data_IF_929580359075
#
_entry.id   IF_929580359075
#
_cell.length_a   1.000
_cell.length_b   1.000
_cell.length_c   1.000
_cell.angle_alpha   90.00
_cell.angle_beta   90.00
_cell.angle_gamma   90.00
#
_symmetry.space_group_name_H-M   'P 1'
#
loop_
_entity.id
_entity.type
_entity.pdbx_description
1 polymer ?
#
# COMPACT_ATOMS: atom_id res chain seq x y z
N UNK A 1 18.27 4.71 6.34
CA UNK A 1 16.91 4.18 6.08
C UNK A 1 16.30 4.08 4.89
N UNK A 2 16.50 1.82 5.12
CA UNK A 2 15.82 1.35 3.59
C UNK A 2 14.02 1.36 3.69
N UNK A 3 13.49 1.66 2.43
CA UNK A 3 12.36 1.35 2.87
C UNK A 3 12.18 0.44 1.73
N UNK A 4 10.97 -0.73 1.44
CA UNK A 4 10.78 -1.34 0.72
C UNK A 4 9.29 -1.38 0.65
N UNK A 5 8.35 -0.99 -0.78
CA UNK A 5 6.80 -0.85 -0.72
C UNK A 5 6.63 -2.07 -1.58
N UNK A 6 5.85 -3.17 -0.66
CA UNK A 6 5.20 -4.69 -1.56
C UNK A 6 3.92 -4.40 -2.21
N UNK A 7 3.79 -4.51 -3.80
CA UNK A 7 2.23 -4.14 -3.75
C UNK A 7 1.79 -5.26 -4.47
N UNK A 8 0.10 -5.12 -5.09
CA UNK A 8 -0.59 -5.70 -5.59
C UNK A 8 -1.63 -4.86 -6.03
N UNK A 9 -1.61 -4.24 -6.69
CA UNK A 9 -2.69 -3.59 -8.09
C UNK A 9 -2.82 -4.23 -9.35
N UNK A 10 -3.96 -4.63 -9.09
CA UNK A 10 -4.89 -5.18 -10.12
C UNK A 10 -6.16 -4.44 -11.04
N UNK A 11 -6.78 -3.84 -10.32
CA UNK A 11 -7.50 -3.22 -10.78
C UNK A 11 -7.29 -1.70 -11.73
N UNK A 12 -7.00 -1.23 -12.85
CA UNK A 12 -6.86 -0.09 -13.13
C UNK A 12 -5.39 0.74 -12.28
N UNK A 13 -4.67 -0.46 -11.59
CA UNK A 13 -3.41 -0.04 -10.95
C UNK A 13 -3.39 1.39 -10.35
N UNK A 14 -4.64 1.28 -9.92
CA UNK A 14 -4.79 2.34 -8.88
C UNK A 14 -3.59 2.72 -7.49
N UNK A 15 -3.45 1.74 -7.15
CA UNK A 15 -2.91 1.90 -5.82
C UNK A 15 -1.13 1.73 -6.41
N UNK A 16 -0.65 1.02 -7.15
CA UNK A 16 0.57 1.67 -8.06
C UNK A 16 0.94 3.01 -8.34
N UNK A 17 0.08 4.30 -8.44
CA UNK A 17 0.27 5.07 -9.12
C UNK A 17 0.32 5.78 -8.27
N UNK A 18 0.17 5.67 -7.17
CA UNK A 18 0.34 5.83 -5.48
C UNK A 18 1.80 5.15 -5.12
N UNK A 19 1.99 4.18 -4.78
CA UNK A 19 3.69 3.58 -4.68
C UNK A 19 4.86 4.32 -5.90
N UNK A 20 4.28 4.73 -7.25
CA UNK A 20 5.12 4.77 -8.49
C UNK A 20 5.44 6.08 -7.75
N UNK A 21 4.43 7.47 -7.26
CA UNK A 21 4.70 8.55 -7.24
C UNK A 21 6.03 8.44 -6.19
N UNK A 22 5.36 8.05 -5.07
CA UNK A 22 6.48 7.65 -3.98
C UNK A 22 8.14 7.69 -4.28
N UNK A 23 7.90 6.32 -4.72
CA UNK A 23 9.34 6.49 -5.21
C UNK A 23 10.23 7.12 -6.25
N UNK A 24 8.98 7.70 -7.27
CA UNK A 24 9.87 8.33 -8.29
C UNK A 24 10.34 9.75 -7.06
N UNK A 25 9.69 9.99 -6.24
CA UNK A 25 10.03 11.34 -5.14
C UNK A 25 11.15 11.26 -4.28
N UNK A 26 11.05 9.93 -3.56
CA UNK A 26 12.04 9.76 -2.67
C UNK A 26 13.08 8.41 -2.90
N UNK A 27 13.11 7.94 -3.99
CA UNK A 27 14.07 6.59 -4.40
C UNK A 27 14.90 6.22 -5.14
N UNK A 28 15.32 8.06 -5.49
CA UNK A 28 16.27 8.14 -6.36
C UNK A 28 17.69 7.83 -5.73
N UNK A 29 18.15 7.86 -4.32
CA UNK A 29 19.35 7.29 -4.28
C UNK A 29 19.24 5.72 -3.96
N UNK A 30 18.05 5.23 -4.14
CA UNK A 30 17.92 3.65 -3.82
C UNK A 30 17.51 3.27 -2.43
N UNK A 31 17.58 4.74 -1.86
CA UNK A 31 16.89 4.14 -0.51
C UNK A 31 15.33 3.72 -0.34
N UNK A 32 14.66 4.17 -1.17
CA UNK A 32 13.02 3.47 -1.44
C UNK A 32 12.93 2.70 -2.62
N UNK A 33 12.14 1.72 -2.81
CA UNK A 33 11.78 0.69 -3.86
C UNK A 33 10.69 0.25 -3.46
N UNK A 34 9.77 0.05 -4.60
CA UNK A 34 8.59 -0.67 -5.01
C UNK A 34 9.13 -2.53 -5.43
N UNK A 35 8.31 -2.96 -4.97
CA UNK A 35 8.47 -4.31 -5.41
C UNK A 35 6.69 -5.17 -5.97
N UNK A 36 6.81 -5.41 -7.26
CA UNK A 36 5.47 -6.70 -7.23
C UNK A 36 5.23 -7.50 -6.22
N UNK A 37 4.51 -7.49 -5.64
CA UNK A 37 4.12 -9.29 -4.84
C UNK A 37 4.41 -10.58 -5.45
N UNK A 38 4.38 -10.80 -6.66
CA UNK A 38 4.77 -11.69 -7.78
C UNK A 38 6.18 -11.96 -7.64
N UNK A 39 7.02 -10.95 -7.64
CA UNK A 39 8.52 -11.16 -7.25
C UNK A 39 8.76 -10.50 -5.49
N UNK A 40 8.00 -10.82 -4.98
CA UNK A 40 8.57 -11.04 -3.38
C UNK A 40 9.46 -11.73 -3.04
N UNK A 41 10.03 -12.82 -3.95
CA UNK A 41 10.89 -13.73 -3.19
C UNK A 41 12.80 -13.12 -3.93
N UNK A 42 12.04 -12.08 -4.39
CA UNK A 42 13.45 -11.13 -5.18
C UNK A 42 13.84 -10.44 -3.58
N UNK A 43 13.59 -10.44 -2.60
CA UNK A 43 13.91 -9.61 -1.96
C UNK A 43 13.65 -10.02 -0.60
N UNK A 44 14.98 -9.56 0.42
CA UNK A 44 14.74 -10.05 1.68
C UNK A 44 14.24 -8.75 2.97
N UNK A 45 13.02 -9.36 3.32
CA UNK A 45 12.66 -8.26 3.87
C UNK A 45 12.90 -7.22 5.64
N UNK A 46 14.09 -8.71 5.73
CA UNK A 46 14.79 -7.66 7.05
C UNK A 46 15.84 -7.03 6.83
N UNK A 47 16.39 -7.07 5.48
CA UNK A 47 17.31 -5.63 4.79
C UNK A 47 16.59 -4.12 4.67
N UNK A 48 15.25 -4.15 5.10
CA UNK A 48 14.29 -2.93 5.12
C UNK A 48 13.89 -2.43 6.84
N UNK A 49 13.96 -1.12 6.59
CA UNK A 49 13.81 -0.48 8.16
C UNK A 49 12.16 -0.66 8.24
N UNK A 50 11.76 0.24 6.96
CA UNK A 50 10.43 0.24 6.80
C UNK A 50 9.71 -0.65 6.10
N UNK A 51 8.72 -1.67 5.83
CA UNK A 51 7.66 -1.94 5.15
C UNK A 51 6.62 -1.44 4.58
N UNK A 52 6.35 -1.26 3.33
CA UNK A 52 4.97 -0.25 2.80
C UNK A 52 4.05 -1.90 2.46
N UNK A 53 2.80 -2.23 2.66
CA UNK A 53 2.16 -2.89 1.94
C UNK A 53 1.03 -2.42 1.23
N UNK A 54 1.22 -2.19 0.09
CA UNK A 54 0.15 -1.89 -0.41
C UNK A 54 -0.77 -2.34 -1.51
N UNK A 55 -2.32 -2.04 -1.82
CA UNK A 55 -3.19 -3.28 -2.15
C UNK A 55 -4.32 -2.36 -2.32
N UNK A 56 -5.24 -3.01 -3.77
CA UNK A 56 -6.62 -2.70 -3.78
C UNK A 56 -7.28 -3.36 -2.51
N UNK A 57 -8.59 -3.12 -2.83
CA UNK A 57 -9.33 -3.92 -1.78
C UNK A 57 -10.78 -4.59 -2.73
N UNK A 58 -11.00 -5.52 -2.14
CA UNK A 58 -11.60 -6.64 -2.92
C UNK A 58 -12.84 -7.01 -1.54
N UNK A 59 -13.99 -7.37 -1.58
CA UNK A 59 -15.05 -7.37 -0.44
C UNK A 59 -14.30 -6.70 0.70
N UNK A 60 -13.87 -5.38 0.87
CA UNK A 60 -13.78 -4.99 2.19
C UNK A 60 -12.84 -5.41 2.89
N UNK A 61 -11.69 -5.81 1.71
CA UNK A 61 -10.12 -6.50 2.73
C UNK A 61 -9.45 -6.07 1.63
N UNK A 62 -7.99 -6.23 2.05
CA UNK A 62 -7.03 -6.11 1.00
C UNK A 62 -6.95 -7.50 0.04
N UNK A 63 -6.49 -7.41 -1.39
CA UNK A 63 -6.42 -8.88 -2.21
C UNK A 63 -5.62 -10.08 -1.29
N UNK A 64 -6.27 -10.84 -1.37
CA UNK A 64 -5.79 -12.15 -0.59
C UNK A 64 -3.81 -12.31 -0.81
N UNK A 65 -3.17 -12.58 -1.50
CA UNK A 65 -1.97 -12.55 -1.83
C UNK A 65 -1.61 -11.38 -1.01
N UNK A 66 -2.13 -10.23 -0.54
CA UNK A 66 -1.25 -9.38 0.24
C UNK A 66 -1.81 -9.81 1.53
N UNK A 67 -2.94 -9.97 2.03
CA UNK A 67 -3.05 -10.75 3.24
C UNK A 67 -2.61 -11.71 4.00
N UNK A 68 -2.12 -13.09 2.97
CA UNK A 68 -1.36 -13.90 3.08
C UNK A 68 -0.01 -13.46 3.01
N UNK A 69 0.65 -12.34 2.23
CA UNK A 69 1.73 -11.81 2.75
C UNK A 69 1.87 -11.14 4.05
N UNK A 70 1.10 -10.64 4.78
CA UNK A 70 1.24 -10.10 5.73
C UNK A 70 1.74 -11.06 6.72
N UNK A 71 1.74 -12.51 6.93
CA UNK A 71 2.06 -13.22 8.02
C UNK A 71 3.65 -13.60 7.47
N UNK A 72 4.33 -13.04 6.56
CA UNK A 72 5.18 -13.40 6.45
C UNK A 72 6.01 -11.96 7.15
N UNK A 73 5.80 -10.74 7.39
CA UNK A 73 6.64 -10.44 7.57
C UNK A 73 7.30 -10.39 8.29
N UNK A 74 8.98 -10.11 8.60
CA UNK A 74 9.38 -10.62 9.94
C UNK A 74 8.63 -10.03 11.00
N UNK A 75 9.19 -10.40 12.14
CA UNK A 75 8.49 -10.18 13.92
C UNK A 75 9.41 -8.35 13.89
N UNK A 76 8.51 -7.52 14.77
CA UNK A 76 8.79 -6.00 15.36
C UNK A 76 9.22 -5.20 14.10
N UNK A 77 8.94 -5.32 12.77
CA UNK A 77 9.22 -4.72 11.53
C UNK A 77 8.34 -3.19 11.78
N UNK A 78 8.49 -2.38 11.28
CA UNK A 78 8.05 -0.90 11.02
C UNK A 78 7.62 -1.17 9.76
N UNK A 79 5.70 -0.89 9.98
CA UNK A 79 5.06 -1.39 8.65
C UNK A 79 3.81 -0.03 8.51
N UNK A 80 4.00 0.09 7.43
CA UNK A 80 2.85 1.27 6.74
C UNK A 80 1.98 0.91 5.29
N UNK A 81 0.56 0.99 5.77
CA UNK A 81 -0.08 0.88 4.77
C UNK A 81 -0.69 1.93 3.42
N UNK A 82 -1.33 0.93 2.55
CA UNK A 82 -1.75 1.93 1.73
C UNK A 82 -2.27 1.42 0.65
N UNK A 83 -3.55 2.08 0.53
CA UNK A 83 -4.69 1.03 -0.42
C UNK A 83 -5.62 2.03 -1.05
N UNK A 84 -6.29 1.48 -1.84
CA UNK A 84 -7.45 2.19 -2.46
C UNK A 84 -8.69 1.58 -2.64
N UNK A 85 -9.83 2.07 -2.76
CA UNK A 85 -11.14 1.50 -3.44
C UNK A 85 -11.97 1.97 -3.51
N UNK A 86 -12.97 1.90 -4.27
CA UNK A 86 -14.47 2.31 -4.95
C UNK A 86 -14.88 3.54 -3.95
N UNK A 87 -14.94 3.27 -2.70
CA UNK A 87 -15.57 4.43 -1.63
C UNK A 87 -14.62 4.77 -1.26
N UNK A 88 -13.66 4.59 -1.15
CA UNK A 88 -12.46 5.04 -0.11
C UNK A 88 -12.05 5.18 1.01
N UNK A 89 -13.35 3.95 1.57
CA UNK A 89 -13.12 3.99 3.29
C UNK A 89 -12.12 3.11 3.52
N UNK A 90 -12.25 3.35 5.48
CA UNK A 90 -11.34 2.48 6.14
C UNK A 90 -11.55 0.51 5.69
N UNK A 91 -10.37 0.02 5.33
CA UNK A 91 -9.85 -1.36 5.81
C UNK A 91 -8.99 -1.81 6.13
N UNK A 92 -8.15 -1.23 6.70
CA UNK A 92 -6.61 -1.77 7.12
C UNK A 92 -7.20 -2.66 8.09
N UNK A 93 -7.92 -2.98 9.07
CA UNK A 93 -8.19 -3.27 10.17
C UNK A 93 -7.86 -5.23 10.12
N UNK A 94 -8.30 -5.62 8.88
CA UNK A 94 -7.43 -7.28 9.23
C UNK A 94 -6.19 -7.44 8.84
N UNK A 95 -5.63 -6.35 8.10
CA UNK A 95 -3.87 -6.88 7.83
C UNK A 95 -3.47 -6.32 9.12
N UNK A 96 -3.94 -5.28 9.62
CA UNK A 96 -2.92 -4.51 10.58
C UNK A 96 -2.86 -5.42 11.96
N UNK A 97 -4.21 -6.28 12.23
CA UNK A 97 -4.16 -7.19 13.05
C UNK A 97 -3.61 -8.59 12.76
N UNK A 98 -3.24 -8.92 12.17
CA UNK A 98 -2.20 -10.13 11.15
C UNK A 98 -0.80 -9.36 11.70
N UNK A 99 -0.50 -8.32 11.72
CA UNK A 99 0.79 -7.35 11.88
C UNK A 99 0.98 -7.56 13.18
N UNK A 100 -0.02 -6.98 14.16
CA UNK A 100 0.48 -6.69 15.03
C UNK A 100 0.40 -7.87 16.01
N UNK A 101 -0.78 -8.96 15.74
CA UNK A 101 -0.51 -10.56 16.42
C UNK A 101 1.43 -10.82 16.03
N UNK A 102 2.24 -9.82 15.06
CA UNK A 102 3.43 -10.80 14.76
C UNK A 102 4.43 -9.54 15.48
N UNK A 103 3.92 -8.28 16.65
CA UNK A 103 4.70 -7.33 16.88
C UNK A 103 5.24 -6.59 16.23
N UNK A 104 4.73 -6.73 14.88
CA UNK A 104 5.16 -4.98 14.15
C UNK A 104 4.20 -3.79 14.76
N UNK A 105 5.01 -2.71 14.56
CA UNK A 105 4.04 -1.59 14.44
C UNK A 105 3.69 -1.22 13.22
N UNK A 106 2.06 -0.39 13.34
CA UNK A 106 1.78 0.36 12.61
C UNK A 106 2.07 1.65 12.26
N UNK A 107 3.15 1.97 11.65
CA UNK A 107 3.52 3.82 11.78
C UNK A 107 2.55 4.59 10.84
N UNK A 108 1.75 4.13 10.25
CA UNK A 108 0.80 5.00 9.38
C UNK A 108 -0.30 4.06 8.27
N UNK A 109 -0.92 4.58 8.02
CA UNK A 109 -2.01 4.16 6.91
C UNK A 109 -2.59 5.20 5.98
N UNK A 110 -2.58 5.53 4.55
CA UNK A 110 -2.95 6.17 2.90
C UNK A 110 -3.79 5.40 2.66
N UNK A 111 -5.01 5.51 2.65
CA UNK A 111 -5.94 5.61 1.59
C UNK A 111 -6.73 6.65 0.98
N UNK A 112 -7.00 6.27 -0.20
CA UNK A 112 -8.04 7.19 -0.72
C UNK A 112 -8.93 6.26 -2.28
N UNK A 113 -9.73 6.84 -2.64
CA UNK A 113 -10.41 6.49 -4.12
C UNK A 113 -9.61 5.84 -4.94
N UNK A 114 -9.86 4.75 -5.87
CA UNK A 114 -9.19 4.59 -6.86
C UNK A 114 -10.76 4.08 -7.85
N UNK A 115 -10.43 4.14 -9.06
CA UNK A 115 -11.25 3.89 -10.32
C UNK A 115 -11.83 2.43 -9.60
N UNK A 116 -13.14 1.94 -9.49
CA UNK A 116 -13.63 0.25 -9.49
C UNK A 116 -14.57 0.19 -10.34
N UNK A 117 -14.41 -1.22 -10.86
CA UNK A 117 -14.89 -1.45 -12.06
C UNK A 117 -15.98 -2.94 -11.68
N UNK A 118 -14.86 -3.30 -9.97
CA UNK A 118 -15.46 -4.92 -10.12
C UNK A 118 -17.25 -4.59 -9.66
N UNK A 119 -18.08 -6.11 -9.34
CA UNK A 119 -19.13 -6.76 -8.77
C UNK A 119 -19.68 -5.58 -9.05
N UNK A 120 -20.98 -5.10 -8.67
CA UNK A 120 -21.62 -4.39 -8.45
C UNK A 120 -21.96 -3.23 -9.06
N UNK A 121 -20.57 -2.47 -9.17
CA UNK A 121 -20.17 -1.52 -10.18
C UNK A 121 -19.95 -1.63 -11.37
N UNK A 122 -19.73 -2.99 -11.64
CA UNK A 122 -19.74 -3.15 -13.19
C UNK A 122 -20.99 -2.67 -14.22
N UNK A 123 -22.16 -3.12 -13.41
CA UNK A 123 -23.11 -2.80 -14.12
C UNK A 123 -24.02 -1.45 -14.65
N UNK A 124 -22.94 -0.25 -13.95
CA UNK A 124 -23.14 0.86 -14.00
C UNK A 124 -22.03 1.84 -14.43
N UNK A 125 -21.08 0.95 -14.80
CA UNK A 125 -19.67 1.46 -15.85
C UNK A 125 -18.72 2.16 -14.72
N UNK A 126 -19.24 1.38 -13.46
CA UNK A 126 -17.58 1.64 -12.22
C UNK A 126 -18.24 2.89 -11.61
N UNK A 127 -17.11 2.96 -10.52
CA UNK A 127 -17.62 4.09 -9.16
C UNK A 127 -16.08 4.71 -9.07
N UNK A 128 -16.05 6.10 -8.74
CA UNK A 128 -14.71 6.96 -8.42
C UNK A 128 -14.42 7.36 -9.32
N UNK A 129 -14.55 6.90 -10.47
CA UNK A 129 -13.95 7.48 -12.29
C UNK A 129 -13.02 8.31 -12.03
N UNK A 130 -12.06 8.39 -12.20
CA UNK A 130 -10.95 9.78 -12.57
C UNK A 130 -9.94 9.75 -10.94
N UNK A 131 -10.49 8.57 -9.89
CA UNK A 131 -9.58 8.79 -8.87
C UNK A 131 -8.72 7.41 -9.27
N UNK A 132 -7.36 7.68 -8.30
CA UNK A 132 -6.74 8.47 -7.50
C UNK A 132 -6.63 10.08 -8.48
N UNK A 133 -7.09 10.86 -7.92
CA UNK A 133 -7.07 12.51 -8.64
C UNK A 133 -5.50 12.49 -8.25
N UNK A 134 -4.66 13.78 -8.86
CA UNK A 134 -3.74 14.28 -8.87
C UNK A 134 -3.34 14.61 -7.62
N UNK A 135 -4.45 15.27 -6.68
CA UNK A 135 -4.67 15.35 -5.41
C UNK A 135 -4.26 14.51 -4.70
N UNK A 136 -4.36 13.86 -4.77
CA UNK A 136 -4.50 11.94 -3.62
C UNK A 136 -3.40 11.34 -4.17
N UNK A 137 -3.04 11.50 -5.04
CA UNK A 137 -1.79 10.75 -5.47
C UNK A 137 -0.59 11.86 -4.74
N UNK A 138 -1.10 13.16 -4.34
CA UNK A 138 0.29 14.07 -3.80
C UNK A 138 0.53 13.71 -2.29
N UNK A 139 -0.99 13.72 -1.73
CA UNK A 139 -1.16 13.22 -0.45
C UNK A 139 -0.29 12.12 -0.09
N UNK A 140 -0.36 10.91 -0.95
CA UNK A 140 0.25 9.39 -0.37
C UNK A 140 2.17 10.07 -0.75
N UNK A 141 2.57 11.12 -1.94
CA UNK A 141 4.01 11.52 -1.40
C UNK A 141 3.64 11.72 -0.21
N UNK A 142 3.43 13.05 0.51
CA UNK A 142 3.50 14.07 1.27
C UNK A 142 2.75 12.55 2.83
N UNK A 143 2.55 11.70 2.87
CA UNK A 143 2.05 11.26 3.89
C UNK A 143 3.38 10.23 4.24
N UNK A 144 3.79 9.96 2.88
CA UNK A 144 5.51 8.97 3.17
C UNK A 144 6.54 10.11 3.89
N UNK A 145 6.60 11.17 3.23
CA UNK A 145 7.41 12.29 3.70
C UNK A 145 7.50 12.45 5.04
N UNK A 146 6.04 12.47 5.78
CA UNK A 146 6.10 12.46 7.16
C UNK A 146 6.44 11.32 7.70
N UNK A 147 5.61 10.47 7.20
CA UNK A 147 6.54 8.91 8.00
C UNK A 147 7.96 9.12 8.49
N UNK A 148 8.89 9.31 6.75
CA UNK A 148 10.67 9.29 7.11
C UNK A 148 11.17 10.26 7.76
N UNK A 149 10.48 11.67 8.27
CA UNK A 149 10.53 12.81 9.26
C UNK A 149 10.17 12.58 10.23
N UNK A 150 9.68 11.92 10.91
CA UNK A 150 8.78 11.58 11.85
C UNK A 150 9.95 10.19 12.91
N UNK A 151 10.48 9.45 11.47
CA UNK A 151 11.23 8.41 12.29
C UNK A 151 12.58 9.06 12.32
N UNK A 152 13.04 10.13 11.94
CA UNK A 152 14.52 11.16 12.38
C UNK A 152 14.49 11.52 13.59
#
# INVERSE_FOLDING_TARGET
>A
MKTVIVYESTHHQNTLKLVKAIVDTYGSDGSVKAVSIENEKSINLNDYDFIGLASGIDNGYFYSAMENYANRVPRGKKVFLIYTSGSGFHYGDTVARTLKGRGCSIIGEYTCKGFDTAGMWKSIGGVAKGHPTKEEIENAVKFYGKLIGEAK
#
